data_IF_319330565083
#
_entry.id   IF_319330565083
#
_cell.length_a   1.000
_cell.length_b   1.000
_cell.length_c   1.000
_cell.angle_alpha   90.00
_cell.angle_beta   90.00
_cell.angle_gamma   90.00
#
_symmetry.space_group_name_H-M   'P 1'
#
loop_
_entity.id
_entity.type
_entity.pdbx_description
1 polymer ?
#
# COMPACT_ATOMS: atom_id res chain seq x y z
N UNK A 1 25.21 -33.60 -25.17
CA UNK A 1 24.59 -32.37 -24.52
C UNK A 1 24.47 -32.91 -22.94
N UNK A 2 25.56 -32.15 -22.53
CA UNK A 2 25.31 -32.39 -20.62
C UNK A 2 24.09 -31.78 -20.49
N UNK A 3 23.35 -32.84 -19.50
CA UNK A 3 22.03 -32.34 -18.96
C UNK A 3 22.38 -32.11 -17.65
N UNK A 4 22.71 -30.83 -16.81
CA UNK A 4 22.77 -30.75 -15.91
C UNK A 4 21.87 -30.39 -15.13
N UNK A 5 21.44 -31.27 -13.84
CA UNK A 5 20.66 -31.75 -13.15
C UNK A 5 20.51 -30.19 -12.05
N UNK A 6 19.48 -29.19 -12.02
CA UNK A 6 20.15 -27.91 -11.34
C UNK A 6 20.06 -28.19 -9.77
N UNK A 7 21.63 -28.05 -9.15
CA UNK A 7 21.64 -28.12 -8.02
C UNK A 7 20.95 -26.98 -7.33
N UNK A 8 20.33 -27.58 -6.29
CA UNK A 8 19.48 -27.18 -5.27
C UNK A 8 19.94 -25.86 -4.67
N UNK A 9 19.64 -24.58 -5.13
CA UNK A 9 20.04 -23.33 -4.89
C UNK A 9 20.64 -23.00 -3.13
N UNK A 10 21.68 -22.92 -2.96
CA UNK A 10 21.78 -22.58 -1.91
C UNK A 10 21.42 -21.37 -0.86
N UNK A 11 20.73 -20.95 -1.72
CA UNK A 11 20.56 -19.45 -1.15
C UNK A 11 21.24 -18.36 -1.48
N UNK A 12 20.62 -17.05 -0.75
CA UNK A 12 21.23 -16.22 -0.62
C UNK A 12 22.13 -15.51 0.25
N UNK A 13 23.62 -15.28 0.43
CA UNK A 13 24.12 -14.52 1.79
C UNK A 13 23.13 -13.65 2.32
N UNK A 14 23.29 -12.70 3.37
CA UNK A 14 22.36 -11.70 4.15
C UNK A 14 23.05 -10.74 2.79
N UNK A 15 24.25 -10.83 3.05
CA UNK A 15 25.00 -9.30 1.97
C UNK A 15 24.51 -9.14 1.20
N UNK A 16 24.33 -10.23 -0.08
CA UNK A 16 23.77 -10.35 -1.29
C UNK A 16 22.27 -9.84 -1.30
N UNK A 17 21.54 -10.33 -0.64
CA UNK A 17 20.50 -9.60 0.11
C UNK A 17 19.76 -8.38 0.26
N UNK A 18 20.97 -7.81 0.68
CA UNK A 18 20.90 -6.57 1.37
C UNK A 18 21.17 -5.58 0.29
N UNK A 19 22.20 -5.96 -0.53
CA UNK A 19 23.35 -5.31 -2.32
C UNK A 19 21.44 -5.32 -3.01
N UNK A 20 21.22 -6.29 -2.77
CA UNK A 20 19.76 -6.43 -4.19
C UNK A 20 18.77 -4.96 -3.28
N UNK A 21 18.49 -5.22 -2.05
CA UNK A 21 17.40 -4.59 -1.57
C UNK A 21 17.80 -3.14 -1.53
N UNK A 22 18.91 -2.38 -1.09
CA UNK A 22 19.36 -1.17 -1.62
C UNK A 22 19.18 -0.77 -3.01
N UNK A 23 19.46 -1.66 -4.30
CA UNK A 23 19.37 -1.29 -5.37
C UNK A 23 18.31 -1.29 -5.98
N UNK A 24 17.35 -2.27 -5.70
CA UNK A 24 16.35 -2.89 -6.51
C UNK A 24 15.21 -2.39 -5.64
N UNK A 25 15.02 -1.87 -4.26
CA UNK A 25 13.88 -1.74 -3.43
C UNK A 25 13.25 -2.59 -2.44
N UNK A 26 12.30 -2.21 -1.30
CA UNK A 26 11.81 -3.35 -1.05
C UNK A 26 10.77 -3.77 -2.08
N UNK A 27 10.19 -5.25 -1.41
CA UNK A 27 9.25 -5.87 -2.38
C UNK A 27 8.09 -5.05 -1.55
N UNK A 28 7.70 -3.88 -2.08
CA UNK A 28 6.62 -3.45 -1.24
C UNK A 28 5.51 -2.85 -3.13
N UNK A 29 4.33 -2.75 -2.99
CA UNK A 29 3.49 -1.56 -3.74
C UNK A 29 3.77 -0.68 -3.36
N UNK A 30 3.87 0.16 -4.66
CA UNK A 30 4.20 1.60 -4.50
C UNK A 30 2.99 2.16 -3.90
N UNK A 31 3.00 2.37 -2.27
CA UNK A 31 1.77 3.66 -1.78
C UNK A 31 1.27 4.45 -2.73
N UNK A 32 0.13 4.41 -2.89
CA UNK A 32 -0.91 5.06 -3.69
C UNK A 32 -0.69 6.69 -2.88
N UNK A 33 -0.08 7.48 -3.39
CA UNK A 33 0.61 8.95 -2.80
C UNK A 33 -0.42 9.82 -1.72
N UNK A 34 0.13 9.29 -0.20
CA UNK A 34 -1.11 9.86 0.82
C UNK A 34 -1.48 11.39 -0.19
N UNK A 35 -2.98 11.33 0.24
CA UNK A 35 -3.51 12.64 -0.44
C UNK A 35 -3.18 14.17 0.53
N UNK A 36 -1.85 14.82 -0.19
CA UNK A 36 -1.22 15.63 -0.18
C UNK A 36 -2.53 16.39 0.35
N UNK A 37 -2.60 17.70 1.70
CA UNK A 37 -3.16 18.59 2.11
C UNK A 37 -3.25 19.38 1.04
N UNK A 38 -2.86 20.20 0.30
CA UNK A 38 -2.84 20.98 -0.90
C UNK A 38 -4.01 20.30 -2.20
N UNK A 39 -3.66 19.02 -1.98
CA UNK A 39 -4.74 18.27 -3.23
C UNK A 39 -5.75 18.46 -2.81
N UNK A 40 -6.16 17.85 -1.44
CA UNK A 40 -7.70 18.32 -0.75
C UNK A 40 -7.84 19.09 -0.96
N UNK A 41 -7.30 20.23 -0.96
CA UNK A 41 -7.93 21.83 -0.86
C UNK A 41 -8.00 21.74 -2.37
N UNK A 42 -7.11 21.83 -3.25
CA UNK A 42 -7.76 21.72 -4.57
C UNK A 42 -8.45 21.18 -5.21
N UNK A 43 -8.64 19.81 -4.67
CA UNK A 43 -10.27 19.22 -5.09
C UNK A 43 -11.45 19.91 -4.57
N UNK A 44 -11.66 20.17 -3.48
CA UNK A 44 -12.70 20.93 -2.75
C UNK A 44 -13.09 22.33 -3.65
N UNK A 45 -11.99 23.41 -3.84
CA UNK A 45 -12.10 24.62 -4.85
C UNK A 45 -12.81 23.96 -5.94
N UNK A 46 -12.32 22.76 -6.49
CA UNK A 46 -12.98 22.39 -8.05
C UNK A 46 -14.33 21.92 -7.82
N UNK A 47 -15.03 21.70 -6.39
CA UNK A 47 -16.58 20.87 -6.86
C UNK A 47 -17.07 21.81 -6.38
N UNK A 48 -18.21 21.65 -7.33
CA UNK A 48 -19.35 22.42 -8.20
C UNK A 48 -20.14 23.38 -6.54
N UNK A 49 -19.90 22.40 -5.67
CA UNK A 49 -20.78 22.88 -4.55
C UNK A 49 -20.39 23.76 -3.62
N UNK A 50 -18.90 23.80 -3.77
CA UNK A 50 -18.35 24.91 -2.63
C UNK A 50 -17.97 25.99 -3.80
N UNK A 51 -18.07 25.86 -5.24
CA UNK A 51 -17.84 27.14 -6.07
C UNK A 51 -19.45 28.00 -5.89
N UNK A 52 -20.26 27.47 -5.97
CA UNK A 52 -21.87 27.59 -5.54
C UNK A 52 -21.92 28.39 -4.43
N UNK A 53 -21.75 27.79 -3.14
CA UNK A 53 -21.52 28.47 -1.77
C UNK A 53 -20.66 29.42 -1.68
N UNK A 54 -19.36 30.14 -2.59
CA UNK A 54 -18.80 30.75 -2.76
C UNK A 54 -19.52 31.79 -3.38
N UNK A 55 -19.99 31.19 -4.34
CA UNK A 55 -20.50 32.57 -5.32
C UNK A 55 -21.99 33.26 -4.53
N UNK A 56 -22.59 31.99 -3.07
CA UNK A 56 -23.33 32.58 -2.55
C UNK A 56 -23.18 34.10 -1.48
N UNK A 57 -21.58 33.22 -0.62
CA UNK A 57 -21.39 34.41 0.33
C UNK A 57 -21.16 35.61 -0.76
N UNK A 58 -20.47 35.46 -1.93
CA UNK A 58 -20.59 37.12 -2.53
C UNK A 58 -21.73 37.73 -2.71
N UNK A 59 -22.68 37.13 -2.81
CA UNK A 59 -24.05 37.71 -3.32
C UNK A 59 -24.47 38.32 -1.69
N UNK A 60 -24.16 37.81 -0.71
CA UNK A 60 -24.30 38.45 0.94
C UNK A 60 -23.71 39.44 1.13
N UNK A 61 -22.54 39.29 1.08
CA UNK A 61 -21.95 40.39 0.75
C UNK A 61 -21.80 41.58 -0.11
N UNK A 62 -22.00 41.60 -1.34
CA UNK A 62 -23.21 42.59 -2.23
C UNK A 62 -24.32 43.23 -1.30
N UNK A 63 -25.36 42.13 -0.40
CA UNK A 63 -26.25 42.83 -0.18
C UNK A 63 -25.97 43.54 1.32
N UNK A 64 -25.05 43.10 1.71
CA UNK A 64 -23.94 44.26 3.01
C UNK A 64 -24.52 43.03 4.10
N UNK A 65 -25.12 41.44 4.01
CA UNK A 65 -25.22 40.82 5.08
C UNK A 65 -23.77 39.90 5.73
N UNK A 66 -22.89 40.77 6.04
CA UNK A 66 -21.15 40.25 6.71
C UNK A 66 -22.17 38.99 7.70
N UNK A 67 -23.10 39.13 8.48
CA UNK A 67 -23.43 37.61 9.19
C UNK A 67 -23.47 36.53 8.59
N UNK A 68 -24.56 36.35 7.40
CA UNK A 68 -24.73 35.48 6.74
C UNK A 68 -23.78 34.88 6.28
N UNK A 69 -22.83 36.09 5.45
CA UNK A 69 -21.80 35.46 5.14
C UNK A 69 -20.71 34.74 6.01
N UNK A 70 -20.32 34.99 6.80
CA UNK A 70 -19.59 34.78 8.14
C UNK A 70 -20.01 33.10 8.42
N UNK A 71 -21.31 32.97 8.82
CA UNK A 71 -21.99 31.95 8.69
C UNK A 71 -21.89 30.42 8.17
N UNK A 72 -22.54 30.60 6.42
CA UNK A 72 -21.75 30.19 5.13
C UNK A 72 -20.19 30.01 5.56
N UNK A 73 -19.16 30.53 5.30
CA UNK A 73 -17.67 30.20 5.69
C UNK A 73 -17.83 29.43 6.67
N UNK A 74 -17.92 30.14 7.45
CA UNK A 74 -17.74 28.88 8.86
C UNK A 74 -17.82 27.49 9.06
N UNK A 75 -19.40 27.03 8.20
CA UNK A 75 -19.67 25.54 7.87
C UNK A 75 -18.82 25.15 6.81
N UNK A 76 -18.32 25.80 5.97
CA UNK A 76 -17.74 25.22 5.23
C UNK A 76 -16.41 24.83 5.84
N UNK A 77 -16.10 25.77 6.72
CA UNK A 77 -14.60 25.35 7.14
C UNK A 77 -14.62 24.13 8.32
N UNK A 78 -16.28 24.19 9.16
CA UNK A 78 -16.01 23.27 9.63
C UNK A 78 -16.23 21.63 9.03
N UNK A 79 -17.18 21.95 7.92
CA UNK A 79 -17.22 20.65 6.82
C UNK A 79 -16.07 20.20 6.51
N UNK A 80 -15.22 20.84 5.88
CA UNK A 80 -13.91 20.63 5.09
C UNK A 80 -12.83 20.16 6.29
N UNK A 81 -12.72 20.56 7.37
CA UNK A 81 -12.21 20.25 9.09
C UNK A 81 -12.35 18.50 9.24
N UNK A 82 -13.80 18.26 9.22
CA UNK A 82 -14.46 17.22 9.38
C UNK A 82 -14.12 16.15 8.36
N UNK A 83 -14.25 16.87 7.19
CA UNK A 83 -13.77 15.85 6.04
C UNK A 83 -12.44 15.07 6.12
N UNK A 84 -10.97 16.07 5.98
CA UNK A 84 -9.73 15.89 6.23
C UNK A 84 -9.85 15.29 7.84
N UNK A 85 -10.29 14.93 8.71
CA UNK A 85 -10.16 14.26 10.02
C UNK A 85 -10.50 13.05 9.19
N UNK A 86 -11.73 12.80 9.13
CA UNK A 86 -12.06 11.33 8.56
C UNK A 86 -11.43 10.73 7.66
N UNK A 87 -10.68 11.51 6.57
CA UNK A 87 -10.17 10.96 5.17
C UNK A 87 -8.90 10.22 6.32
N UNK A 88 -7.96 11.10 6.81
CA UNK A 88 -7.00 10.91 7.71
C UNK A 88 -7.30 9.44 8.77
N UNK A 89 -8.42 9.72 9.59
CA UNK A 89 -8.79 8.58 10.50
C UNK A 89 -8.61 7.42 9.63
N UNK A 90 -9.62 7.08 8.27
CA UNK A 90 -9.89 6.50 6.94
C UNK A 90 -8.31 5.64 6.79
N UNK A 91 -7.55 6.35 6.64
CA UNK A 91 -6.56 6.12 5.56
C UNK A 91 -5.13 4.99 6.94
N UNK A 92 -5.72 5.70 7.84
CA UNK A 92 -4.30 5.13 9.30
C UNK A 92 -5.26 3.73 9.74
N UNK A 93 -6.64 3.77 9.48
CA UNK A 93 -7.05 2.41 9.79
C UNK A 93 -6.73 1.33 8.62
N UNK A 94 -6.92 1.73 7.57
CA UNK A 94 -6.40 0.49 6.30
C UNK A 94 -4.77 0.79 6.67
N UNK A 95 -3.77 1.57 6.66
CA UNK A 95 -2.82 1.30 6.94
C UNK A 95 -2.37 0.34 8.40
N UNK A 96 -2.81 0.39 9.41
CA UNK A 96 -2.72 -0.41 10.52
C UNK A 96 -3.03 -2.10 9.79
N UNK A 97 -4.39 -1.99 9.16
CA UNK A 97 -4.86 -3.27 8.38
C UNK A 97 -3.75 -3.99 7.80
N UNK A 98 -3.46 -3.22 7.21
CA UNK A 98 -2.15 -3.51 5.62
C UNK A 98 -0.76 -4.08 6.70
N UNK A 99 -0.45 -3.66 8.07
CA UNK A 99 0.86 -3.98 8.47
C UNK A 99 0.10 -4.75 9.19
N UNK A 100 -0.84 -4.97 9.87
CA UNK A 100 -0.56 -6.43 10.35
C UNK A 100 -0.92 -7.72 9.76
N UNK A 101 -1.16 -7.60 8.50
CA UNK A 101 -1.27 -8.42 7.50
C UNK A 101 0.22 -8.46 6.86
N UNK A 102 1.41 -7.44 6.95
CA UNK A 102 2.41 -8.48 6.10
C UNK A 102 2.86 -9.47 6.86
N UNK A 103 2.77 -10.42 5.53
CA UNK A 103 3.62 -12.03 6.03
C UNK A 103 5.16 -11.86 5.69
N UNK A 104 5.22 -12.58 7.18
CA UNK A 104 7.02 -12.96 6.97
C UNK A 104 6.62 -14.19 6.44
N UNK A 105 7.90 -14.21 5.40
CA UNK A 105 8.23 -15.16 4.20
C UNK A 105 9.64 -16.07 5.18
N UNK A 106 9.35 -17.51 4.85
CA UNK A 106 10.54 -18.35 5.02
C UNK A 106 11.58 -18.41 4.18
N UNK A 107 12.52 -17.88 4.03
CA UNK A 107 13.90 -17.62 3.58
C UNK A 107 14.78 -18.76 3.78
N UNK A 108 15.90 -18.89 2.49
CA UNK A 108 17.16 -19.62 2.75
C UNK A 108 18.06 -18.72 2.98
N UNK A 109 18.61 -18.12 3.11
CA UNK A 109 20.18 -17.19 3.36
C UNK A 109 20.88 -17.74 4.44
N UNK A 110 22.11 -17.66 3.85
CA UNK A 110 23.70 -18.14 4.62
C UNK A 110 23.61 -19.91 5.07
N UNK A 111 22.92 -20.44 4.10
CA UNK A 111 22.17 -21.52 4.37
C UNK A 111 21.65 -22.25 5.29
N UNK A 112 20.97 -21.18 5.89
CA UNK A 112 19.89 -21.55 7.44
C UNK A 112 18.71 -20.52 6.68
N UNK A 113 17.52 -21.58 7.33
CA UNK A 113 16.53 -20.96 7.29
C UNK A 113 16.28 -19.87 8.11
N UNK A 114 15.65 -18.76 7.25
CA UNK A 114 15.17 -17.40 8.01
C UNK A 114 13.32 -16.74 7.97
N UNK A 115 13.04 -16.46 9.02
CA UNK A 115 12.24 -15.65 9.17
C UNK A 115 12.02 -14.20 8.68
N UNK A 116 12.09 -13.77 7.80
CA UNK A 116 11.86 -12.00 7.12
C UNK A 116 10.88 -11.26 6.66
N UNK A 117 10.78 -10.29 7.15
CA UNK A 117 9.59 -9.61 6.78
C UNK A 117 9.19 -9.68 5.63
N UNK A 118 8.04 -10.25 3.83
CA UNK A 118 7.44 -10.12 2.92
C UNK A 118 8.39 -8.97 2.28
N UNK A 119 8.49 -7.72 2.71
CA UNK A 119 9.00 -6.88 2.03
C UNK A 119 9.98 -6.41 1.67
N UNK A 120 11.10 -7.46 2.58
CA UNK A 120 12.75 -7.74 2.88
C UNK A 120 12.94 -8.77 1.95
N UNK A 121 12.10 -9.61 1.38
CA UNK A 121 12.09 -10.30 0.09
C UNK A 121 13.01 -10.03 -1.36
N UNK A 122 13.94 -10.15 -1.92
CA UNK A 122 14.54 -9.76 -3.43
C UNK A 122 14.46 -11.00 -3.65
N UNK A 123 14.64 -10.24 -5.25
CA UNK A 123 15.01 -11.20 -6.41
C UNK A 123 16.08 -12.44 -6.17
N UNK A 124 16.31 -13.86 -6.35
CA UNK A 124 16.71 -14.84 -6.11
C UNK A 124 16.86 -15.29 -4.62
N UNK A 125 15.99 -15.11 -3.90
CA UNK A 125 15.62 -15.65 -2.52
C UNK A 125 15.11 -17.16 -2.76
N UNK A 126 15.89 -18.11 -2.29
CA UNK A 126 14.58 -19.40 -2.10
C UNK A 126 14.23 -19.25 -0.89
N UNK A 127 12.46 -19.13 -1.27
CA UNK A 127 11.87 -19.27 -0.59
C UNK A 127 11.07 -20.33 -0.09
N UNK A 128 10.50 -20.51 1.13
CA UNK A 128 10.04 -22.28 1.55
C UNK A 128 9.01 -21.69 2.22
N UNK A 129 7.88 -22.53 1.84
CA UNK A 129 5.97 -22.49 2.16
C UNK A 129 5.84 -23.66 2.35
N UNK A 130 5.16 -23.13 3.66
CA UNK A 130 4.64 -24.66 4.07
C UNK A 130 2.79 -24.56 3.82
N UNK A 131 2.09 -25.23 4.40
CA UNK A 131 0.60 -25.33 4.25
C UNK A 131 0.17 -23.91 5.09
N UNK A 132 -0.56 -23.63 4.24
CA UNK A 132 -1.51 -22.02 4.99
C UNK A 132 -0.51 -21.18 4.54
N UNK A 133 0.63 -20.51 4.28
CA UNK A 133 1.02 -19.64 4.27
C UNK A 133 0.93 -19.39 2.82
N UNK A 134 0.58 -17.38 2.65
CA UNK A 134 0.82 -17.14 1.20
C UNK A 134 2.43 -16.70 1.00
N UNK A 135 1.89 -16.79 -0.62
CA UNK A 135 3.00 -16.47 -1.34
C UNK A 135 3.95 -14.80 -1.08
N UNK A 136 5.12 -15.07 -1.04
CA UNK A 136 5.49 -13.34 -0.61
C UNK A 136 5.69 -12.58 -1.67
N UNK A 137 6.10 -13.12 -3.09
CA UNK A 137 6.53 -12.50 -4.25
C UNK A 137 6.21 -13.40 -5.32
N UNK A 138 6.00 -13.24 -6.64
CA UNK A 138 6.16 -13.92 -8.09
C UNK A 138 7.76 -15.01 -7.78
N UNK A 139 7.42 -16.54 -7.70
CA UNK A 139 8.40 -16.96 -7.75
C UNK A 139 8.50 -18.13 -8.76
N UNK A 140 9.52 -18.94 -9.04
CA UNK A 140 9.59 -19.90 -9.67
C UNK A 140 9.51 -21.40 -8.84
N UNK A 141 8.90 -22.36 -9.34
CA UNK A 141 8.65 -23.63 -8.15
C UNK A 141 9.75 -24.46 -8.75
N UNK A 142 10.65 -24.78 -8.04
CA UNK A 142 11.55 -25.88 -7.93
C UNK A 142 11.44 -27.37 -7.38
N UNK A 143 10.68 -27.43 -5.94
CA UNK A 143 10.18 -28.56 -5.36
C UNK A 143 8.81 -28.40 -4.56
N UNK A 144 8.06 -29.18 -4.79
CA UNK A 144 6.82 -29.56 -4.23
C UNK A 144 6.52 -30.88 -3.72
N UNK A 145 5.27 -30.45 -2.97
CA UNK A 145 4.95 -31.77 -2.74
C UNK A 145 3.76 -31.38 -2.31
N UNK A 146 2.96 -32.43 -2.68
CA UNK A 146 1.17 -32.00 -3.02
C UNK A 146 0.86 -30.88 -2.74
N UNK A 147 1.57 -29.76 -3.70
CA UNK A 147 1.18 -28.89 -3.37
C UNK A 147 -0.01 -27.74 -4.07
N UNK A 148 -0.85 -27.70 -3.76
CA UNK A 148 -2.38 -26.62 -3.92
C UNK A 148 -1.95 -25.15 -3.89
N UNK A 149 -2.53 -24.31 -4.17
CA UNK A 149 -2.33 -23.25 -4.54
C UNK A 149 -3.90 -22.82 -4.91
N UNK A 150 -4.44 -21.48 -3.85
CA UNK A 150 -5.71 -20.79 -4.44
C UNK A 150 -5.19 -19.18 -5.10
N UNK A 151 -6.01 -19.54 -5.82
CA UNK A 151 -5.93 -18.17 -7.05
C UNK A 151 -6.66 -17.52 -6.93
N UNK A 152 -8.06 -17.61 -6.19
CA UNK A 152 -9.00 -16.81 -5.95
C UNK A 152 -8.89 -15.65 -5.95
N UNK A 153 -8.04 -15.08 -5.55
CA UNK A 153 -7.98 -13.40 -5.43
C UNK A 153 -6.49 -12.50 -6.26
N UNK A 154 -6.32 -13.63 -7.37
CA UNK A 154 -5.96 -13.11 -8.87
C UNK A 154 -6.84 -13.53 -9.67
N UNK A 155 -7.14 -14.71 -9.95
CA UNK A 155 -8.16 -14.59 -11.34
C UNK A 155 -9.83 -15.10 -11.03
N UNK A 156 -10.06 -14.86 -9.65
CA UNK A 156 -11.71 -15.21 -9.09
C UNK A 156 -12.27 -16.83 -9.60
N UNK A 157 -10.84 -18.18 -9.90
CA UNK A 157 -11.26 -19.03 -9.59
C UNK A 157 -10.79 -19.80 -8.10
N UNK A 158 -11.63 -20.46 -7.31
CA UNK A 158 -11.23 -22.01 -6.33
C UNK A 158 -11.11 -23.11 -6.85
#
# INVERSE_FOLDING_TARGET
>A
MVTTTPAFPSGLTQQQALARQQEEGFNALPQTDRRTLWRIALEVVREPMFQLLVGAGVIYLLLGDLGEALMLLGFVAITVTITIVQEKRTERLLESLRSLSSPHALVLRDGQRQRVPGRDVVRGDVIVLSEGELVPADARLFEARDLLTDESLLTGEA
#
